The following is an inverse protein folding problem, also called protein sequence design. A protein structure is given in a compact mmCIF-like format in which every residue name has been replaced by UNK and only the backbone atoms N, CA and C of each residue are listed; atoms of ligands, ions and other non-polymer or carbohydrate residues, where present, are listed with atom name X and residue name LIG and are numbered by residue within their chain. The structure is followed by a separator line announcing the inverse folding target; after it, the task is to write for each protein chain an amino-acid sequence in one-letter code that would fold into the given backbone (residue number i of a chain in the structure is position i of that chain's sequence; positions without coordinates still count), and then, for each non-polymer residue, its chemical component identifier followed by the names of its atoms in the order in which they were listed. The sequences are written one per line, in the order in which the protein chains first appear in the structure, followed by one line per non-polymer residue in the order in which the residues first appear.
data_IF_389381493690
#
_entry.id   IF_389381493690
#
_cell.length_a   1.000
_cell.length_b   1.000
_cell.length_c   1.000
_cell.angle_alpha   90.00
_cell.angle_beta   90.00
_cell.angle_gamma   90.00
#
_symmetry.space_group_name_H-M   'P 1'
#
loop_
_entity.id
_entity.type
_entity.pdbx_description
1 polymer ?
#
# COMPACT_ATOMS: atom_id res chain seq x y z
N UNK A 1 33.43 3.77 -14.44
CA UNK A 1 32.08 4.19 -14.04
C UNK A 1 31.43 5.20 -14.87
N UNK A 2 30.20 4.58 -15.10
CA UNK A 2 29.73 6.23 -15.78
C UNK A 2 28.89 6.68 -14.89
N UNK A 3 29.56 7.78 -14.44
CA UNK A 3 28.72 8.69 -13.71
C UNK A 3 27.15 9.34 -14.20
N UNK A 4 26.41 9.23 -13.25
CA UNK A 4 25.07 9.38 -13.50
C UNK A 4 25.31 11.08 -13.50
N UNK A 5 24.55 10.99 -15.07
CA UNK A 5 24.74 12.46 -15.17
C UNK A 5 22.91 12.92 -14.58
N UNK A 6 23.49 13.98 -13.69
CA UNK A 6 22.54 14.31 -12.45
C UNK A 6 21.29 15.30 -13.30
N UNK A 7 20.29 14.78 -13.56
CA UNK A 7 19.26 15.11 -14.20
C UNK A 7 18.22 15.96 -12.92
N UNK A 8 18.74 17.12 -13.19
CA UNK A 8 17.31 18.22 -13.30
C UNK A 8 17.74 19.52 -13.37
N UNK A 9 17.13 19.76 -14.72
CA UNK A 9 17.27 21.25 -15.59
C UNK A 9 15.79 21.72 -14.15
N UNK A 10 16.56 23.02 -13.60
CA UNK A 10 15.12 23.24 -12.81
C UNK A 10 14.08 23.69 -13.72
N UNK A 11 12.88 23.43 -13.41
CA UNK A 11 11.62 23.67 -14.08
C UNK A 11 11.35 24.82 -14.29
N UNK A 12 11.68 25.90 -15.60
CA UNK A 12 10.85 26.85 -15.21
C UNK A 12 9.91 27.31 -15.18
N UNK A 13 9.57 28.53 -15.02
CA UNK A 13 7.92 28.52 -14.56
C UNK A 13 7.73 28.90 -15.97
N UNK A 14 6.30 28.39 -16.50
CA UNK A 14 5.47 28.52 -17.79
C UNK A 14 4.78 29.82 -17.61
N UNK A 15 4.84 31.15 -18.16
CA UNK A 15 4.05 32.33 -17.64
C UNK A 15 2.66 31.94 -18.13
N UNK A 16 2.50 31.19 -19.24
CA UNK A 16 1.46 31.08 -19.92
C UNK A 16 0.58 29.96 -19.25
N UNK A 17 0.68 29.27 -18.31
CA UNK A 17 -0.05 28.11 -17.89
C UNK A 17 -0.94 28.60 -16.43
N UNK A 18 -2.16 28.80 -16.47
CA UNK A 18 -2.99 28.97 -15.69
C UNK A 18 -3.21 27.67 -14.06
N UNK A 19 -1.96 27.91 -13.60
CA UNK A 19 -1.87 27.08 -12.46
C UNK A 19 -2.78 27.09 -11.73
N UNK A 20 -3.97 27.77 -11.42
CA UNK A 20 -5.67 27.60 -10.29
C UNK A 20 -5.94 26.59 -11.47
N UNK A 21 -6.41 26.53 -12.51
CA UNK A 21 -7.19 26.53 -13.77
C UNK A 21 -6.38 24.38 -13.83
N UNK A 22 -5.14 24.42 -13.61
CA UNK A 22 -4.32 23.31 -13.73
C UNK A 22 -4.62 22.19 -12.43
N UNK A 23 -4.60 22.95 -11.36
CA UNK A 23 -4.96 22.14 -9.91
C UNK A 23 -6.41 21.86 -9.61
N UNK A 24 -7.17 22.71 -10.37
CA UNK A 24 -8.71 22.68 -10.19
C UNK A 24 -8.92 20.91 -11.30
N UNK A 25 -8.63 21.17 -12.30
CA UNK A 25 -8.78 20.08 -12.81
C UNK A 25 -8.10 18.60 -12.50
N UNK A 26 -6.93 18.40 -12.01
CA UNK A 26 -6.21 17.42 -11.16
C UNK A 26 -6.99 17.12 -10.03
N UNK A 27 -7.57 18.06 -9.11
CA UNK A 27 -8.38 17.63 -8.38
C UNK A 27 -9.73 17.18 -8.79
N UNK A 28 -10.39 17.33 -9.37
CA UNK A 28 -11.70 17.18 -9.98
C UNK A 28 -11.06 15.01 -10.97
N UNK A 29 -10.25 14.87 -11.84
CA UNK A 29 -9.51 13.82 -11.98
C UNK A 29 -9.16 12.71 -10.72
N UNK A 30 -9.14 13.50 -10.08
CA UNK A 30 -8.23 12.55 -8.69
C UNK A 30 -9.51 12.15 -8.03
N UNK A 31 -10.90 12.75 -7.75
CA UNK A 31 -12.04 12.83 -6.96
C UNK A 31 -12.47 11.05 -7.09
N UNK A 32 -12.76 10.32 -6.30
CA UNK A 32 -13.10 9.43 -6.22
C UNK A 32 -14.39 8.83 -7.08
N UNK A 33 -14.66 7.72 -7.93
CA UNK A 33 -16.11 7.51 -8.45
C UNK A 33 -16.58 6.55 -7.60
N UNK A 34 -17.61 7.20 -6.50
CA UNK A 34 -18.31 7.06 -5.58
C UNK A 34 -19.45 6.14 -6.34
N UNK A 35 -20.30 4.90 -6.03
CA UNK A 35 -20.74 4.39 -6.31
C UNK A 35 -22.56 4.51 -5.73
N UNK A 36 -22.17 4.80 -4.02
CA UNK A 36 -23.25 5.14 -3.68
C UNK A 36 -23.62 6.28 -3.72
N UNK A 37 -25.12 6.36 -3.95
CA UNK A 37 -25.93 7.58 -4.64
C UNK A 37 -26.03 8.38 -2.68
N UNK A 38 -25.74 8.04 -1.95
CA UNK A 38 -26.08 8.90 -0.11
C UNK A 38 -24.89 9.17 -0.06
N UNK A 39 -23.52 8.59 -0.36
CA UNK A 39 -22.44 9.17 -0.29
C UNK A 39 -22.30 10.11 -1.41
N UNK A 40 -22.53 9.76 -2.41
CA UNK A 40 -22.29 10.86 -3.60
C UNK A 40 -22.92 12.24 -3.26
N UNK A 41 -24.41 12.04 -2.89
CA UNK A 41 -25.32 13.76 -2.08
C UNK A 41 -24.77 14.26 -1.42
N UNK A 42 -24.19 13.59 -0.50
CA UNK A 42 -23.05 13.91 0.96
C UNK A 42 -21.50 14.71 0.53
N UNK A 43 -21.05 14.54 -0.53
CA UNK A 43 -19.84 14.61 -0.85
C UNK A 43 -19.88 15.73 -1.55
N UNK A 44 -18.81 16.97 -0.26
CA UNK A 44 -18.81 18.25 -0.51
C UNK A 44 -17.14 18.12 -1.59
N UNK A 45 -16.60 19.06 -2.62
CA UNK A 45 -15.80 19.08 -3.58
C UNK A 45 -14.74 20.11 -2.71
N UNK A 46 -15.39 21.25 -2.12
CA UNK A 46 -13.90 22.07 -1.20
C UNK A 46 -13.65 21.04 -0.07
N UNK A 47 -14.33 20.30 0.74
CA UNK A 47 -13.21 19.77 1.57
C UNK A 47 -12.34 18.91 1.04
N UNK A 48 -11.66 17.93 1.62
CA UNK A 48 -10.54 17.01 1.85
C UNK A 48 -11.50 15.64 1.89
N UNK A 49 -10.76 14.89 1.51
CA UNK A 49 -11.56 13.43 1.55
C UNK A 49 -11.67 12.91 3.02
N UNK A 50 -10.56 13.27 3.82
CA UNK A 50 -10.84 12.99 5.14
C UNK A 50 -11.51 14.07 5.99
N UNK A 51 -12.19 14.77 5.55
CA UNK A 51 -13.03 15.55 6.28
C UNK A 51 -14.68 15.14 5.81
N UNK A 52 -14.64 14.54 4.34
CA UNK A 52 -16.08 14.34 3.95
C UNK A 52 -16.26 13.46 5.04
N UNK A 53 -15.52 12.21 5.22
CA UNK A 53 -15.27 10.95 5.49
C UNK A 53 -15.86 11.37 6.95
N UNK A 54 -14.83 12.01 7.49
CA UNK A 54 -15.23 12.08 9.23
C UNK A 54 -16.48 12.67 9.28
N UNK A 55 -17.00 13.75 8.66
CA UNK A 55 -18.33 14.57 8.60
C UNK A 55 -19.81 13.50 8.80
N UNK A 56 -19.46 12.27 7.69
CA UNK A 56 -20.38 11.34 7.56
C UNK A 56 -20.10 10.06 8.39
N UNK A 57 -19.11 10.40 9.58
CA UNK A 57 -18.60 9.16 10.53
C UNK A 57 -18.89 7.93 10.22
N UNK A 58 -17.79 8.28 8.73
CA UNK A 58 -17.10 6.97 7.78
C UNK A 58 -15.26 6.97 8.20
N UNK A 59 -14.77 5.88 8.40
CA UNK A 59 -13.44 5.39 8.95
C UNK A 59 -12.51 6.09 7.12
N UNK A 60 -11.44 6.72 7.63
CA UNK A 60 -10.77 7.13 6.48
C UNK A 60 -9.75 5.75 6.41
N UNK A 61 -9.32 5.05 7.21
CA UNK A 61 -8.39 4.07 7.48
C UNK A 61 -9.51 2.65 8.02
N UNK A 62 -9.56 1.67 7.83
CA UNK A 62 -10.51 0.55 8.28
C UNK A 62 -9.92 -0.28 8.74
N UNK A 63 -8.36 -0.49 9.04
CA UNK A 63 -7.13 -0.86 9.40
C UNK A 63 -7.07 -0.07 11.26
N UNK A 64 -7.28 1.21 11.10
CA UNK A 64 -7.18 2.03 12.05
C UNK A 64 -8.50 2.10 13.11
N UNK A 65 -9.67 2.00 12.19
CA UNK A 65 -10.87 1.82 12.75
C UNK A 65 -11.31 0.63 13.31
N UNK A 66 -11.00 -0.61 12.50
CA UNK A 66 -10.78 -2.18 13.52
C UNK A 66 -9.43 -2.31 13.33
N UNK A 67 -8.47 -2.60 14.13
CA UNK A 67 -7.56 -3.10 14.05
C UNK A 67 -7.10 -4.48 14.01
N UNK A 68 -6.57 -4.92 12.62
CA UNK A 68 -6.54 -6.30 12.51
C UNK A 68 -5.76 -7.06 13.66
N UNK A 69 -6.04 -8.09 14.61
CA UNK A 69 -5.15 -8.83 15.10
C UNK A 69 -3.95 -9.30 14.30
N UNK A 70 -2.85 -9.06 15.00
CA UNK A 70 -1.26 -9.66 14.01
C UNK A 70 -1.30 -10.79 15.04
N UNK A 71 -1.43 -12.23 14.11
CA UNK A 71 -1.28 -13.49 14.71
C UNK A 71 0.71 -13.42 14.20
N UNK A 72 0.95 -13.80 15.64
CA UNK A 72 2.80 -13.70 16.10
C UNK A 72 2.81 -15.21 15.87
N UNK A 73 3.30 -15.19 14.11
CA UNK A 73 3.37 -16.89 13.52
C UNK A 73 4.98 -17.09 14.64
N UNK A 74 4.47 -17.53 15.14
CA UNK A 74 5.51 -18.40 16.16
C UNK A 74 6.41 -19.30 15.24
N UNK A 75 7.47 -18.82 14.88
CA UNK A 75 8.41 -19.89 13.71
C UNK A 75 8.57 -20.83 14.57
N UNK A 76 8.34 -21.63 14.76
CA UNK A 76 8.86 -23.06 15.22
C UNK A 76 9.60 -23.67 14.20
N UNK A 77 11.03 -22.78 14.33
CA UNK A 77 12.29 -23.26 13.66
C UNK A 77 12.15 -24.52 13.41
N UNK A 78 12.65 -25.37 12.21
CA UNK A 78 12.74 -26.43 11.40
C UNK A 78 14.07 -26.89 12.24
N UNK A 79 13.82 -27.51 13.56
CA UNK A 79 14.66 -27.83 14.55
C UNK A 79 14.12 -29.10 14.98
N UNK A 80 12.67 -29.57 13.81
CA UNK A 80 12.15 -30.94 14.45
C UNK A 80 12.44 -31.85 13.14
N UNK A 81 12.78 -31.15 11.62
CA UNK A 81 13.48 -32.80 10.82
C UNK A 81 15.12 -32.77 10.47
N UNK A 82 15.61 -32.65 11.57
CA UNK A 82 16.92 -33.32 11.88
C UNK A 82 17.08 -34.30 12.73
N UNK A 83 16.31 -34.58 13.77
CA UNK A 83 16.68 -35.95 14.76
C UNK A 83 16.11 -37.05 14.35
N UNK A 84 16.30 -37.52 13.07
CA UNK A 84 15.73 -38.81 12.40
C UNK A 84 16.17 -39.02 11.29
N UNK A 85 17.17 -39.32 11.41
CA UNK A 85 17.99 -40.52 10.25
C UNK A 85 19.28 -41.01 10.62
N UNK A 86 19.31 -41.40 11.96
CA UNK A 86 20.63 -42.70 12.44
C UNK A 86 20.52 -44.01 12.67
N UNK A 87 21.21 -44.50 12.05
CA UNK A 87 21.52 -45.94 12.09
C UNK A 87 20.69 -47.32 11.75
N UNK A 88 21.17 -48.29 10.57
CA UNK A 88 20.41 -49.70 10.52
C UNK A 88 21.34 -49.95 9.41
N UNK A 89 22.35 -50.88 8.87
CA UNK A 89 22.77 -51.79 9.82
C UNK A 89 23.16 -52.91 8.82
N UNK A 90 24.44 -53.33 8.25
CA UNK A 90 24.88 -53.73 7.21
C UNK A 90 24.63 -55.16 7.41
N UNK A 91 24.72 -55.66 5.39
CA UNK A 91 24.88 -57.07 5.31
C UNK A 91 25.74 -57.47 4.54
N UNK A 92 26.50 -58.23 4.11
CA UNK A 92 27.80 -58.67 3.14
C UNK A 92 27.57 -59.40 2.06
N UNK A 93 27.86 -59.60 1.18
CA UNK A 93 27.78 -60.55 0.06
C UNK A 93 28.43 -60.03 -1.38
N UNK A 94 29.58 -60.78 -1.01
CA UNK A 94 30.72 -61.09 -2.21
C UNK A 94 29.51 -62.52 -3.40
N UNK A 95 29.73 -62.09 -4.69
CA UNK A 95 30.33 -62.94 -5.71
C UNK A 95 30.70 -62.22 -7.22
#
# INVERSE_FOLDING_TARGET
MPKAKGKTRRQKFGYSVNRKRLNRNARRKAAPRIECSHIRHAWDHAKSVRQNLAEMGLAVDPNRAVPLRKRKILLVSRALFSAGEGHGGGHRGEA
#
